data_IF_739158346895
#
_entry.id   IF_739158346895
#
_cell.length_a   1.000
_cell.length_b   1.000
_cell.length_c   1.000
_cell.angle_alpha   90.00
_cell.angle_beta   90.00
_cell.angle_gamma   90.00
#
_symmetry.space_group_name_H-M   'P 1'
#
loop_
_entity.id
_entity.type
_entity.pdbx_description
1 polymer ?
#
# COMPACT_ATOMS: atom_id res chain seq x y z
N UNK A 1 -17.90 1.57 -0.19
CA UNK A 1 -18.35 0.25 -0.34
C UNK A 1 -18.78 0.44 -1.40
N UNK A 2 -18.59 0.31 -2.72
CA UNK A 2 -18.29 -0.41 -4.50
C UNK A 2 -20.40 -0.40 -4.40
N UNK A 3 -20.92 0.56 -5.12
CA UNK A 3 -22.09 0.57 -5.30
C UNK A 3 -22.74 -1.15 -5.78
N UNK A 4 -24.07 -1.86 -5.48
CA UNK A 4 -24.66 -3.20 -5.60
C UNK A 4 -24.63 -3.45 -7.26
N UNK A 5 -24.95 -2.34 -8.01
CA UNK A 5 -25.41 -2.72 -9.55
C UNK A 5 -24.29 -2.40 -10.13
N UNK A 6 -23.33 -1.97 -9.84
CA UNK A 6 -21.41 -2.62 -10.28
C UNK A 6 -20.93 -3.36 -10.60
N UNK A 7 -21.37 -4.41 -8.68
CA UNK A 7 -20.96 -5.66 -8.74
C UNK A 7 -21.52 -6.62 -9.47
N UNK A 8 -22.80 -6.38 -9.46
CA UNK A 8 -23.43 -6.77 -10.68
C UNK A 8 -23.41 -7.14 -11.83
N UNK A 9 -23.13 -5.90 -12.56
CA UNK A 9 -22.73 -5.84 -13.78
C UNK A 9 -21.33 -6.41 -13.78
N UNK A 10 -20.38 -6.27 -12.83
CA UNK A 10 -18.96 -7.28 -13.15
C UNK A 10 -19.17 -8.65 -13.02
N UNK A 11 -20.21 -9.59 -12.57
CA UNK A 11 -20.59 -10.58 -12.36
C UNK A 11 -21.22 -11.11 -13.46
N UNK A 12 -21.91 -10.64 -14.15
CA UNK A 12 -22.86 -10.96 -15.47
C UNK A 12 -21.39 -10.46 -16.51
N UNK A 13 -20.17 -10.03 -16.35
CA UNK A 13 -19.34 -9.63 -17.22
C UNK A 13 -18.81 -11.53 -17.51
N UNK A 14 -18.38 -11.15 -16.36
CA UNK A 14 -17.82 -12.82 -15.51
C UNK A 14 -18.40 -13.91 -16.40
N UNK A 15 -19.95 -13.93 -16.44
CA UNK A 15 -20.54 -15.50 -16.88
C UNK A 15 -20.95 -15.14 -18.23
N UNK A 16 -20.68 -13.76 -19.07
CA UNK A 16 -20.61 -14.25 -20.61
C UNK A 16 -19.42 -14.40 -20.88
N UNK A 17 -18.37 -14.10 -20.42
CA UNK A 17 -16.96 -14.93 -20.27
C UNK A 17 -16.75 -16.47 -20.34
N UNK A 18 -17.80 -16.38 -19.36
CA UNK A 18 -17.52 -18.14 -19.41
C UNK A 18 -18.13 -18.92 -20.03
N UNK A 19 -19.54 -18.50 -20.45
CA UNK A 19 -20.39 -19.11 -21.30
C UNK A 19 -19.88 -18.80 -22.84
N UNK A 20 -19.40 -17.68 -23.22
CA UNK A 20 -18.39 -17.53 -24.62
C UNK A 20 -16.77 -18.51 -24.55
N UNK A 21 -16.72 -18.24 -23.02
CA UNK A 21 -14.96 -19.34 -23.13
C UNK A 21 -14.07 -18.29 -23.79
N UNK A 22 -14.49 -16.73 -23.29
CA UNK A 22 -13.51 -15.96 -24.23
C UNK A 22 -13.47 -14.94 -23.32
N UNK A 23 -12.57 -14.09 -22.46
CA UNK A 23 -11.07 -14.40 -22.51
C UNK A 23 -10.80 -15.95 -21.83
N UNK A 24 -10.10 -17.25 -22.86
CA UNK A 24 -9.98 -18.16 -21.87
C UNK A 24 -9.36 -18.26 -20.69
N UNK A 25 -8.08 -17.03 -20.30
CA UNK A 25 -8.02 -16.90 -18.56
C UNK A 25 -9.18 -17.29 -17.65
N UNK A 26 -10.29 -16.56 -18.19
CA UNK A 26 -11.36 -16.50 -17.44
C UNK A 26 -11.65 -17.73 -16.71
N UNK A 27 -12.08 -18.73 -18.03
CA UNK A 27 -11.98 -20.11 -17.42
C UNK A 27 -11.41 -20.81 -17.10
N UNK A 28 -10.30 -20.77 -17.41
CA UNK A 28 -9.29 -21.61 -16.86
C UNK A 28 -9.14 -21.10 -15.87
N UNK A 29 -9.22 -20.46 -14.99
CA UNK A 29 -9.04 -19.77 -13.91
C UNK A 29 -10.30 -19.53 -13.03
N UNK A 30 -11.65 -20.32 -13.18
CA UNK A 30 -12.48 -20.55 -12.73
C UNK A 30 -12.87 -21.99 -12.18
N UNK A 31 -12.35 -23.06 -13.43
CA UNK A 31 -11.98 -24.49 -13.31
C UNK A 31 -10.97 -24.61 -12.43
N UNK A 32 -10.13 -23.95 -12.30
CA UNK A 32 -9.08 -23.75 -11.12
C UNK A 32 -9.36 -23.43 -10.05
N UNK A 33 -9.73 -22.58 -9.82
CA UNK A 33 -10.89 -22.10 -8.24
C UNK A 33 -11.69 -22.93 -8.33
N UNK A 34 -12.71 -23.74 -8.95
CA UNK A 34 -13.36 -24.67 -7.90
C UNK A 34 -12.49 -25.89 -7.79
N UNK A 35 -12.14 -26.37 -8.90
CA UNK A 35 -10.87 -27.86 -8.77
C UNK A 35 -10.41 -27.22 -7.21
N UNK A 36 -9.89 -26.28 -6.72
CA UNK A 36 -9.51 -26.03 -5.29
C UNK A 36 -10.65 -25.99 -4.21
N UNK A 37 -11.77 -26.06 -4.31
CA UNK A 37 -12.98 -26.03 -3.17
C UNK A 37 -13.85 -24.89 -3.03
N UNK A 38 -13.35 -24.13 -4.02
CA UNK A 38 -14.41 -22.36 -4.40
C UNK A 38 -15.74 -23.35 -4.86
N UNK A 39 -17.14 -22.78 -4.31
CA UNK A 39 -18.22 -21.94 -4.77
C UNK A 39 -17.92 -22.19 -6.35
N UNK A 40 -18.95 -22.15 -6.86
CA UNK A 40 -19.04 -22.05 -8.39
C UNK A 40 -19.24 -19.87 -8.69
N UNK A 41 -20.05 -19.70 -7.38
CA UNK A 41 -20.62 -18.09 -7.00
C UNK A 41 -19.35 -17.91 -6.55
N UNK A 42 -18.76 -18.44 -5.72
CA UNK A 42 -17.76 -17.45 -4.73
C UNK A 42 -16.34 -17.26 -6.18
N UNK A 43 -16.44 -18.55 -7.08
CA UNK A 43 -15.25 -18.43 -7.95
C UNK A 43 -15.37 -17.43 -9.12
N UNK A 44 -16.73 -16.38 -9.29
CA UNK A 44 -17.06 -16.19 -10.43
C UNK A 44 -16.60 -14.66 -9.52
N UNK A 45 -17.40 -14.23 -8.18
CA UNK A 45 -17.09 -12.48 -7.48
C UNK A 45 -15.71 -12.87 -7.19
N UNK A 46 -14.99 -13.28 -7.42
CA UNK A 46 -13.69 -13.36 -7.01
C UNK A 46 -12.73 -13.31 -8.79
N UNK A 47 -13.26 -13.72 -9.74
CA UNK A 47 -12.92 -12.86 -11.25
C UNK A 47 -13.74 -11.64 -11.33
N UNK A 48 -14.68 -11.32 -10.78
CA UNK A 48 -15.14 -10.18 -11.16
C UNK A 48 -14.96 -8.81 -10.05
N UNK A 49 -13.97 -9.38 -8.81
CA UNK A 49 -13.36 -7.99 -8.28
C UNK A 49 -12.19 -8.10 -8.42
N UNK A 50 -11.50 -8.92 -9.36
CA UNK A 50 -10.40 -8.79 -10.24
C UNK A 50 -10.83 -7.46 -11.25
N UNK A 51 -11.52 -8.39 -12.27
CA UNK A 51 -12.26 -7.49 -13.24
C UNK A 51 -12.53 -6.13 -13.15
N UNK A 52 -13.25 -5.80 -12.19
CA UNK A 52 -13.64 -4.35 -11.73
C UNK A 52 -12.66 -3.33 -11.02
N UNK A 53 -11.68 -3.99 -10.24
CA UNK A 53 -9.96 -3.61 -10.24
C UNK A 53 -9.23 -3.06 -11.60
N UNK A 54 -9.26 -3.88 -12.33
CA UNK A 54 -8.39 -3.80 -13.47
C UNK A 54 -8.88 -2.73 -14.34
N UNK A 55 -10.46 -2.74 -14.24
CA UNK A 55 -11.19 -1.83 -15.38
C UNK A 55 -11.56 -0.19 -14.65
N UNK A 56 -10.95 -0.08 -13.18
CA UNK A 56 -10.83 0.96 -12.30
C UNK A 56 -9.93 1.61 -13.01
N UNK A 57 -9.01 0.79 -12.74
CA UNK A 57 -7.35 1.42 -13.25
C UNK A 57 -7.23 1.69 -14.55
N UNK A 58 -7.61 1.37 -15.35
CA UNK A 58 -7.77 1.20 -16.78
C UNK A 58 -8.25 2.88 -17.15
N UNK A 59 -9.21 2.70 -16.81
CA UNK A 59 -10.37 4.03 -16.97
C UNK A 59 -9.46 5.54 -16.05
N UNK A 60 -9.19 4.94 -15.08
CA UNK A 60 -8.31 6.23 -13.80
C UNK A 60 -7.01 6.34 -15.07
N UNK A 61 -6.54 6.07 -15.99
CA UNK A 61 -5.30 5.90 -16.71
C UNK A 61 -6.13 6.65 -18.05
N UNK A 62 -7.10 6.82 -18.64
CA UNK A 62 -6.94 6.75 -19.53
C UNK A 62 -6.99 6.19 -21.03
N UNK A 63 -6.58 4.24 -20.72
CA UNK A 63 -6.01 3.83 -21.65
C UNK A 63 -7.41 2.34 -21.50
N UNK A 64 -7.05 1.82 -22.37
CA UNK A 64 -7.48 0.77 -22.85
C UNK A 64 -7.35 -0.11 -22.13
N UNK A 65 -8.54 -1.34 -21.60
CA UNK A 65 -8.65 -2.51 -20.78
C UNK A 65 -7.31 -3.22 -20.94
N UNK A 66 -6.35 -3.74 -20.25
CA UNK A 66 -5.10 -4.32 -20.59
C UNK A 66 -5.88 -5.81 -20.33
N UNK A 67 -5.74 -6.90 -21.10
CA UNK A 67 -6.36 -8.31 -20.89
C UNK A 67 -4.68 -8.99 -20.48
N UNK A 68 -3.91 -8.60 -20.37
CA UNK A 68 -2.28 -9.10 -20.47
C UNK A 68 -2.82 -8.92 -18.84
N UNK A 69 -2.64 -7.71 -18.41
CA UNK A 69 -2.62 -7.47 -16.59
C UNK A 69 -3.99 -8.41 -16.18
N UNK A 70 -5.13 -8.43 -16.45
CA UNK A 70 -6.05 -8.94 -16.03
C UNK A 70 -5.55 -10.48 -15.92
N UNK A 71 -5.16 -11.38 -16.89
CA UNK A 71 -4.38 -12.43 -17.27
C UNK A 71 -3.48 -12.88 -16.46
N UNK A 72 -2.92 -12.29 -16.21
CA UNK A 72 -1.55 -11.93 -14.90
C UNK A 72 -2.40 -12.24 -13.58
N UNK A 73 -3.27 -11.18 -13.42
CA UNK A 73 -3.77 -10.93 -11.53
C UNK A 73 -4.92 -12.12 -11.61
N UNK A 74 -5.66 -12.74 -12.49
CA UNK A 74 -6.22 -14.08 -12.62
C UNK A 74 -5.70 -15.28 -12.10
N UNK A 75 -3.88 -15.39 -12.40
CA UNK A 75 -3.20 -16.20 -11.91
C UNK A 75 -3.11 -16.27 -10.48
N UNK A 76 -2.89 -15.31 -9.62
CA UNK A 76 -2.51 -15.36 -8.53
C UNK A 76 -4.16 -15.78 -7.51
N UNK A 77 -5.39 -15.97 -8.16
CA UNK A 77 -6.47 -16.20 -7.01
C UNK A 77 -6.41 -17.97 -6.96
N UNK A 78 -6.39 -18.36 -5.83
CA UNK A 78 -6.37 -19.40 -5.23
C UNK A 78 -7.66 -19.62 -4.73
N UNK A 79 -8.23 -21.51 -4.73
CA UNK A 79 -9.69 -21.49 -4.20
C UNK A 79 -9.47 -21.34 -2.52
N UNK A 80 -10.55 -20.60 -1.60
CA UNK A 80 -10.59 -21.00 -0.51
C UNK A 80 -10.62 -22.73 -0.08
N UNK A 81 -9.76 -23.09 -0.21
CA UNK A 81 -9.82 -24.67 0.45
C UNK A 81 -10.23 -24.54 1.82
N UNK A 82 -10.89 -25.82 2.78
CA UNK A 82 -11.14 -26.33 3.83
C UNK A 82 -9.31 -26.24 4.36
N UNK A 83 -9.40 -25.52 5.59
CA UNK A 83 -8.37 -26.37 6.24
C UNK A 83 -8.09 -27.66 6.02
N UNK A 84 -6.71 -28.48 5.73
CA UNK A 84 -6.46 -29.59 5.37
C UNK A 84 -6.57 -30.36 6.24
N UNK A 85 -7.31 -31.11 6.79
CA UNK A 85 -6.88 -32.00 7.75
C UNK A 85 -5.57 -32.49 8.31
N UNK A 86 -5.55 -32.23 9.07
CA UNK A 86 -4.15 -33.02 10.28
C UNK A 86 -3.49 -33.77 9.06
N UNK A 87 -2.74 -33.28 8.23
CA UNK A 87 -1.01 -33.91 8.07
C UNK A 87 -0.04 -33.57 8.86
N UNK A 88 0.02 -34.33 10.31
CA UNK A 88 1.58 -34.33 11.10
C UNK A 88 2.13 -33.29 10.40
N UNK A 89 2.06 -31.77 11.16
CA UNK A 89 3.44 -31.09 11.11
C UNK A 89 4.47 -31.14 12.04
N UNK A 90 4.95 -31.96 12.30
CA UNK A 90 5.74 -31.93 13.46
C UNK A 90 6.95 -31.56 12.90
N UNK A 91 7.20 -30.71 11.52
CA UNK A 91 8.51 -30.32 11.01
C UNK A 91 8.48 -28.85 11.26
N UNK A 92 8.81 -28.68 12.42
CA UNK A 92 9.51 -26.59 12.59
C UNK A 92 9.87 -26.00 11.36
N UNK A 93 8.90 -25.38 10.78
CA UNK A 93 9.66 -24.67 9.44
C UNK A 93 10.85 -23.84 9.65
N UNK A 94 11.97 -23.97 8.80
CA UNK A 94 13.05 -22.95 9.08
C UNK A 94 13.00 -21.53 8.86
N UNK A 95 13.76 -20.83 9.24
CA UNK A 95 13.66 -19.21 9.52
C UNK A 95 13.47 -18.87 8.45
N UNK A 96 14.53 -19.14 7.50
CA UNK A 96 14.45 -19.18 6.16
C UNK A 96 13.12 -18.66 5.08
N UNK A 97 12.20 -20.36 5.64
CA UNK A 97 11.10 -20.49 4.93
C UNK A 97 9.95 -19.39 5.39
N UNK A 98 10.20 -19.20 6.38
CA UNK A 98 9.01 -18.35 6.93
C UNK A 98 9.08 -16.72 6.68
N UNK A 99 10.32 -16.62 6.63
CA UNK A 99 10.66 -15.39 5.74
C UNK A 99 10.78 -14.86 4.18
N UNK A 100 11.02 -16.19 3.54
CA UNK A 100 10.52 -16.18 2.11
C UNK A 100 9.38 -16.19 1.72
N UNK A 101 8.14 -16.40 2.51
CA UNK A 101 6.42 -16.44 2.91
C UNK A 101 6.14 -15.00 2.89
N UNK A 102 6.76 -14.05 3.59
CA UNK A 102 5.93 -12.77 3.50
C UNK A 102 6.89 -12.09 2.68
N UNK A 103 7.86 -12.39 2.03
CA UNK A 103 8.62 -11.40 0.65
C UNK A 103 7.55 -10.92 0.09
N UNK A 104 6.41 -11.67 -0.22
CA UNK A 104 5.46 -11.36 -1.52
C UNK A 104 4.15 -11.03 -0.92
N UNK A 105 3.84 -10.38 -1.28
CA UNK A 105 1.80 -10.17 -0.57
C UNK A 105 0.95 -11.41 -2.03
N UNK A 106 0.25 -12.29 -0.85
CA UNK A 106 -0.02 -13.19 -1.67
C UNK A 106 -1.45 -13.27 -1.88
N UNK A 107 -2.18 -12.03 -2.38
CA UNK A 107 -3.47 -11.91 -2.30
C UNK A 107 -4.02 -11.50 -1.29
N UNK A 108 -4.49 -10.65 -0.22
CA UNK A 108 -5.12 -9.93 0.33
C UNK A 108 -5.20 -10.69 1.83
N UNK A 109 -5.06 -11.57 2.25
CA UNK A 109 -4.29 -12.29 3.46
C UNK A 109 -3.12 -11.25 4.05
N UNK A 110 -3.34 -10.60 5.17
CA UNK A 110 -2.06 -10.51 5.96
C UNK A 110 -1.07 -11.95 6.65
N UNK A 111 -0.31 -11.59 6.54
CA UNK A 111 0.64 -12.85 6.80
C UNK A 111 0.79 -12.65 8.48
N UNK A 112 -0.03 -12.97 9.43
CA UNK A 112 0.02 -12.57 10.90
C UNK A 112 1.10 -13.72 11.62
N UNK A 113 0.48 -14.97 11.19
CA UNK A 113 1.38 -16.51 11.93
C UNK A 113 2.91 -16.31 11.51
N UNK A 114 3.00 -15.86 10.44
CA UNK A 114 4.79 -16.36 9.80
C UNK A 114 5.22 -14.46 10.79
N UNK A 115 4.58 -13.66 11.13
CA UNK A 115 4.99 -12.46 11.21
C UNK A 115 5.27 -13.13 12.92
N UNK A 116 4.23 -13.39 13.69
CA UNK A 116 4.45 -13.30 15.19
C UNK A 116 5.54 -14.57 15.25
N UNK A 117 5.48 -15.71 14.18
CA UNK A 117 6.88 -16.59 14.62
C UNK A 117 8.18 -16.01 13.96
N UNK A 118 8.37 -15.11 13.41
CA UNK A 118 9.85 -14.01 13.61
C UNK A 118 9.80 -13.35 14.45
N UNK A 119 9.05 -12.80 15.00
CA UNK A 119 9.05 -11.93 16.03
C UNK A 119 9.40 -13.01 17.19
N UNK A 120 9.13 -13.71 17.71
CA UNK A 120 9.56 -14.62 18.67
C UNK A 120 10.83 -15.56 18.56
N UNK A 121 10.90 -15.55 17.09
CA UNK A 121 12.55 -16.09 16.91
C UNK A 121 13.53 -14.98 16.57
N UNK A 122 13.22 -13.79 16.78
CA UNK A 122 14.16 -12.64 16.60
C UNK A 122 15.18 -12.82 15.94
N UNK A 123 16.18 -13.72 17.03
CA UNK A 123 17.76 -13.69 16.66
C UNK A 123 17.98 -14.46 15.26
N UNK A 124 17.06 -15.18 14.95
CA UNK A 124 16.98 -16.06 13.96
C UNK A 124 16.75 -15.40 12.40
N UNK A 125 15.69 -14.62 12.60
CA UNK A 125 14.94 -13.59 11.64
C UNK A 125 16.18 -12.43 11.01
N UNK A 126 16.57 -11.75 12.18
CA UNK A 126 17.65 -10.77 12.01
C UNK A 126 18.69 -10.73 10.87
N UNK A 127 19.26 -11.51 10.78
CA UNK A 127 20.18 -12.04 9.27
C UNK A 127 19.66 -11.94 8.39
N UNK A 128 18.68 -12.73 8.11
CA UNK A 128 17.83 -12.79 6.93
C UNK A 128 16.86 -11.71 6.87
N UNK A 129 16.72 -10.27 7.63
CA UNK A 129 15.69 -9.43 7.37
C UNK A 129 16.99 -8.18 6.80
N UNK A 130 17.71 -8.32 7.27
CA UNK A 130 18.85 -7.23 7.10
C UNK A 130 19.36 -7.78 5.96
N UNK A 131 19.54 -8.79 5.13
CA UNK A 131 19.71 -9.15 3.80
C UNK A 131 19.06 -9.16 2.70
N UNK A 132 17.74 -9.05 3.27
CA UNK A 132 16.43 -8.44 2.53
C UNK A 132 16.53 -7.24 1.97
N UNK A 133 17.26 -6.13 3.22
CA UNK A 133 17.37 -4.73 2.47
C UNK A 133 18.77 -4.58 1.88
N UNK A 134 19.54 -5.71 2.35
CA UNK A 134 20.88 -4.99 1.81
C UNK A 134 20.38 -5.52 0.23
N UNK A 135 20.03 -6.36 -0.68
CA UNK A 135 19.74 -6.84 -1.55
C UNK A 135 18.80 -5.98 -2.81
N UNK A 136 17.92 -5.16 -2.04
CA UNK A 136 17.00 -3.84 -2.01
C UNK A 136 17.70 -2.62 -2.51
N UNK A 137 18.81 -2.18 -0.97
CA UNK A 137 19.93 -0.92 -1.52
C UNK A 137 20.51 -1.34 -2.71
N UNK A 138 21.30 -2.79 -2.74
CA UNK A 138 22.14 -2.87 -3.78
C UNK A 138 21.53 -2.96 -5.30
N UNK A 139 20.20 -3.24 -5.73
CA UNK A 139 19.49 -3.32 -6.71
C UNK A 139 18.12 -3.01 -6.86
N UNK A 140 17.46 -1.82 -6.39
CA UNK A 140 16.63 -1.42 -5.74
C UNK A 140 15.64 -0.92 -7.29
N UNK A 141 16.08 -1.30 -8.62
CA UNK A 141 15.18 -1.02 -9.60
C UNK A 141 14.48 -2.37 -9.86
N UNK A 142 15.36 -3.41 -9.81
CA UNK A 142 14.68 -4.79 -9.77
C UNK A 142 12.90 -5.02 -8.96
N UNK A 143 13.06 -4.22 -7.59
CA UNK A 143 12.12 -4.37 -6.48
C UNK A 143 11.26 -3.24 -6.80
N UNK A 144 11.24 -2.44 -7.04
CA UNK A 144 10.51 -0.88 -7.50
C UNK A 144 9.78 -1.31 -8.98
N UNK A 145 9.87 -2.13 -9.85
CA UNK A 145 9.31 -2.80 -11.19
C UNK A 145 8.77 -4.20 -10.71
N UNK A 146 8.32 -4.70 -9.52
CA UNK A 146 7.40 -5.67 -8.75
C UNK A 146 6.52 -5.50 -7.47
N UNK A 147 5.34 -4.90 -7.92
CA UNK A 147 4.69 -4.49 -7.48
C UNK A 147 3.64 -5.35 -6.06
N UNK A 148 4.32 -6.98 -6.67
CA UNK A 148 3.83 -7.94 -5.15
C UNK A 148 4.89 -8.00 -4.44
N UNK A 149 6.26 -7.34 -4.49
CA UNK A 149 6.99 -8.02 -3.60
C UNK A 149 6.64 -6.64 -2.31
N UNK A 150 6.90 -7.36 -0.77
CA UNK A 150 6.80 -6.36 0.02
C UNK A 150 7.55 -6.64 0.96
N UNK A 151 8.35 -7.71 1.11
CA UNK A 151 9.67 -7.94 2.20
C UNK A 151 10.51 -6.90 2.71
N UNK A 152 10.97 -5.81 1.96
CA UNK A 152 11.51 -4.97 2.71
C UNK A 152 10.59 -4.31 3.36
N UNK A 153 9.26 -3.70 3.25
CA UNK A 153 8.67 -3.40 4.19
C UNK A 153 8.50 -3.78 5.31
N UNK A 154 8.45 -5.44 5.45
CA UNK A 154 7.78 -6.37 6.50
C UNK A 154 9.53 -5.99 7.43
N UNK A 155 10.22 -5.91 6.95
CA UNK A 155 12.03 -6.53 7.17
C UNK A 155 12.04 -4.97 7.88
N UNK A 156 11.86 -3.67 7.20
CA UNK A 156 11.80 -2.56 7.79
C UNK A 156 11.21 -2.33 9.22
N UNK A 157 10.28 -2.46 9.44
CA UNK A 157 9.32 -2.40 10.51
C UNK A 157 9.46 -3.30 11.50
N UNK A 158 9.95 -4.76 10.94
CA UNK A 158 10.32 -5.70 11.82
C UNK A 158 11.70 -5.95 12.68
N UNK A 159 12.88 -5.08 12.19
CA UNK A 159 14.46 -4.58 12.26
C UNK A 159 13.80 -3.12 12.96
N UNK A 160 13.16 -2.32 12.76
CA UNK A 160 12.91 -0.81 13.52
C UNK A 160 11.89 -1.29 14.83
N UNK A 161 10.90 -2.24 15.46
CA UNK A 161 10.50 -2.56 16.28
C UNK A 161 11.77 -3.85 17.44
N UNK A 162 12.39 -4.04 16.61
CA UNK A 162 13.79 -4.86 17.68
C UNK A 162 14.77 -4.54 17.83
N UNK A 163 15.03 -2.92 17.38
CA UNK A 163 16.29 -1.55 17.36
C UNK A 163 17.71 -2.12 16.93
N UNK A 164 17.44 -2.89 15.88
CA UNK A 164 18.79 -3.64 15.01
C UNK A 164 19.28 -2.28 14.22
N UNK A 165 20.56 -1.73 15.06
CA UNK A 165 21.22 -0.58 14.72
C UNK A 165 22.07 -0.80 13.94
N UNK A 166 22.19 -2.16 13.13
CA UNK A 166 23.64 -2.92 12.20
C UNK A 166 22.37 -2.33 10.84
N UNK A 167 20.78 -2.30 10.92
CA UNK A 167 20.10 -1.86 9.96
C UNK A 167 20.14 -0.34 9.57
N UNK A 168 20.45 0.33 10.57
CA UNK A 168 20.66 1.99 10.29
C UNK A 168 20.82 2.15 8.96
N UNK A 169 22.48 1.89 8.77
CA UNK A 169 23.34 2.42 7.61
C UNK A 169 22.70 2.28 6.28
N UNK A 170 21.84 0.91 6.13
CA UNK A 170 20.87 0.42 5.15
C UNK A 170 20.15 0.74 4.78
N UNK A 171 19.11 1.00 5.83
CA UNK A 171 17.83 2.47 6.12
C UNK A 171 18.17 3.40 5.15
N UNK A 172 19.27 3.97 6.11
CA UNK A 172 20.01 5.19 5.27
C UNK A 172 20.04 5.37 4.22
N UNK A 173 20.69 4.90 3.60
CA UNK A 173 21.25 4.24 2.02
C UNK A 173 19.62 4.37 1.03
N UNK A 174 19.21 3.73 1.38
CA UNK A 174 17.41 3.21 0.82
C UNK A 174 16.52 4.67 0.99
N UNK A 175 16.52 5.04 1.83
CA UNK A 175 15.54 6.32 2.13
C UNK A 175 16.68 7.63 1.30
N UNK A 176 18.04 7.54 0.56
CA UNK A 176 18.50 8.37 0.55
C UNK A 176 18.76 8.21 -1.20
N UNK A 177 18.04 7.23 -2.14
CA UNK A 177 18.13 6.93 -3.22
C UNK A 177 17.36 7.99 -3.89
N UNK A 178 18.15 8.20 -5.29
CA UNK A 178 17.78 9.57 -5.99
C UNK A 178 16.50 9.50 -6.83
N UNK A 179 16.09 10.34 -7.43
CA UNK A 179 15.17 10.43 -8.48
C UNK A 179 13.83 9.29 -7.66
N UNK A 180 13.23 10.12 -7.14
CA UNK A 180 11.88 9.48 -6.79
C UNK A 180 12.10 7.26 -6.07
N UNK A 181 13.02 7.09 -6.25
CA UNK A 181 13.52 6.00 -6.19
C UNK A 181 13.00 5.01 -4.64
N UNK A 182 13.25 6.31 -3.70
CA UNK A 182 13.02 6.00 -2.00
C UNK A 182 11.80 5.71 -2.08
N UNK A 183 10.45 6.79 -2.60
CA UNK A 183 9.30 6.96 -2.48
C UNK A 183 8.96 5.85 -3.27
N UNK A 184 9.13 5.10 -4.72
CA UNK A 184 8.93 4.31 -5.17
C UNK A 184 8.86 2.47 -4.44
N UNK A 185 10.35 2.74 -3.95
CA UNK A 185 10.04 1.66 -3.25
C UNK A 185 9.42 1.45 -1.77
N UNK A 186 9.43 2.69 -1.00
CA UNK A 186 9.19 2.66 -0.04
C UNK A 186 7.36 2.86 0.47
N UNK A 187 6.93 3.62 -0.64
CA UNK A 187 5.34 4.49 -0.51
C UNK A 187 5.16 4.86 0.64
N UNK A 188 3.99 4.31 1.22
CA UNK A 188 3.34 4.96 2.75
C UNK A 188 4.44 4.90 3.93
N UNK A 189 5.54 3.90 3.71
CA UNK A 189 6.72 3.27 4.71
C UNK A 189 7.03 4.46 5.07
N UNK A 190 7.63 5.25 3.70
CA UNK A 190 8.48 6.51 4.02
C UNK A 190 7.54 7.73 4.36
N UNK A 191 6.50 8.16 3.97
CA UNK A 191 5.70 8.51 3.93
C UNK A 191 5.19 8.85 5.81
N UNK A 192 4.63 7.96 6.51
CA UNK A 192 4.14 7.57 7.67
C UNK A 192 4.80 7.20 8.83
N UNK A 193 5.93 6.34 8.26
CA UNK A 193 6.41 5.98 9.18
C UNK A 193 8.31 5.96 9.34
N UNK A 194 8.56 6.43 8.44
CA UNK A 194 9.73 7.23 8.14
C UNK A 194 10.75 7.56 9.46
N UNK A 195 10.19 8.92 9.58
CA UNK A 195 10.76 9.23 11.20
C UNK A 195 11.26 8.20 12.37
N UNK A 196 9.85 7.62 12.53
CA UNK A 196 9.90 6.46 13.61
C UNK A 196 10.49 5.67 13.43
N UNK A 197 10.92 4.87 11.89
CA UNK A 197 11.67 3.71 11.75
C UNK A 197 13.28 4.57 11.93
N UNK A 198 13.38 5.58 11.41
CA UNK A 198 14.89 6.79 11.52
C UNK A 198 15.32 6.53 13.06
N UNK A 199 14.35 7.26 14.13
CA UNK A 199 14.20 6.63 15.32
C UNK A 199 14.71 5.47 15.83
N UNK A 200 13.96 4.47 15.60
CA UNK A 200 14.19 3.36 16.12
C UNK A 200 15.15 2.72 16.09
N UNK A 201 16.00 2.81 14.60
CA UNK A 201 17.32 2.23 14.20
C UNK A 201 18.11 3.24 14.47
N UNK A 202 18.42 4.20 14.52
CA UNK A 202 19.71 5.33 14.58
C UNK A 202 20.69 5.28 16.09
N UNK A 203 20.20 4.48 16.85
CA UNK A 203 20.61 5.01 18.36
C UNK A 203 21.17 6.12 18.34
N UNK A 204 22.35 6.27 18.76
CA UNK A 204 22.73 7.78 19.17
C UNK A 204 23.39 8.48 18.14
N UNK A 205 23.54 8.27 16.84
CA UNK A 205 24.20 9.02 15.75
C UNK A 205 23.19 9.85 15.38
N UNK A 206 22.86 10.73 16.07
CA UNK A 206 21.91 11.88 16.14
C UNK A 206 23.19 12.46 14.83
N UNK A 207 24.35 12.34 14.27
CA UNK A 207 24.70 13.76 13.08
C UNK A 207 24.53 12.88 11.74
N UNK A 208 24.26 11.28 11.80
CA UNK A 208 23.77 11.06 10.51
C UNK A 208 22.74 11.72 10.49
N UNK A 209 20.96 11.47 10.83
CA UNK A 209 19.99 12.12 11.04
C UNK A 209 20.16 13.76 10.29
N UNK A 210 21.17 14.51 11.17
CA UNK A 210 21.33 15.90 10.79
C UNK A 210 21.83 16.06 9.15
N UNK A 211 22.87 14.90 8.62
CA UNK A 211 23.47 14.74 7.33
C UNK A 211 22.45 14.57 6.41
N UNK A 212 21.56 13.84 6.53
CA UNK A 212 19.73 13.76 5.41
C UNK A 212 19.25 14.70 5.64
N UNK A 213 19.08 15.52 6.89
CA UNK A 213 18.13 16.48 6.58
C UNK A 213 18.98 17.63 5.39
N UNK A 214 20.39 17.83 5.44
CA UNK A 214 21.01 18.74 5.05
C UNK A 214 21.50 18.06 3.60
N UNK A 215 20.89 16.98 3.56
CA UNK A 215 21.59 16.52 2.07
C UNK A 215 20.50 16.82 0.85
N UNK A 216 20.70 18.09 0.28
CA UNK A 216 19.66 18.88 -1.31
C UNK A 216 19.58 17.43 -1.95
N UNK A 217 20.49 16.42 -2.24
CA UNK A 217 20.45 15.15 -3.28
C UNK A 217 19.22 14.67 -2.71
N UNK A 218 18.91 14.46 -1.53
CA UNK A 218 17.70 13.75 -0.93
C UNK A 218 16.17 14.13 -0.97
N UNK A 219 15.23 13.42 -2.01
CA UNK A 219 14.25 14.36 -2.12
C UNK A 219 13.65 14.94 -0.04
N UNK A 220 12.53 15.60 -0.50
CA UNK A 220 12.16 17.00 0.56
C UNK A 220 11.71 15.77 1.45
N UNK A 221 10.34 14.87 1.24
CA UNK A 221 9.54 13.75 2.15
C UNK A 221 10.89 13.18 2.70
N UNK A 222 11.83 12.71 2.53
CA UNK A 222 12.36 12.13 2.90
C UNK A 222 13.39 13.10 4.19
N UNK A 223 13.92 14.49 3.89
CA UNK A 223 14.32 15.06 4.94
C UNK A 223 13.21 15.30 6.01
N UNK A 224 12.30 15.91 5.81
CA UNK A 224 10.94 15.60 6.76
C UNK A 224 10.69 14.62 7.32
N UNK A 225 10.49 13.55 7.40
CA UNK A 225 10.85 12.30 8.02
C UNK A 225 12.65 12.23 8.95
N UNK A 226 13.61 12.74 8.58
CA UNK A 226 14.57 12.78 9.17
C UNK A 226 14.11 13.90 10.57
N UNK A 227 13.60 15.44 10.11
CA UNK A 227 13.28 16.47 11.17
C UNK A 227 12.28 15.63 11.78
N UNK A 228 11.25 14.82 11.53
CA UNK A 228 10.24 14.22 12.77
C UNK A 228 10.75 13.36 13.78
N UNK A 229 12.35 12.43 13.12
CA UNK A 229 13.02 11.51 13.58
C UNK A 229 13.47 12.14 15.00
N UNK A 230 13.46 13.26 15.18
CA UNK A 230 14.39 14.46 16.44
C UNK A 230 13.18 14.07 17.66
N UNK A 231 11.65 14.49 16.93
CA UNK A 231 10.48 14.68 17.46
C UNK A 231 10.07 12.97 18.36
N UNK A 232 10.45 12.28 18.02
CA UNK A 232 10.13 10.69 17.96
C UNK A 232 11.31 10.55 19.04
N UNK A 233 12.79 10.98 19.10
CA UNK A 233 13.75 10.75 19.97
C UNK A 233 13.40 11.49 21.04
N UNK A 234 13.03 12.68 21.57
CA UNK A 234 12.46 13.48 22.30
C UNK A 234 11.75 12.68 23.27
N UNK A 235 10.29 12.35 22.23
CA UNK A 235 9.45 12.09 23.11
C UNK A 235 9.26 10.39 23.46
N UNK A 236 10.06 9.50 23.02
CA UNK A 236 10.09 8.45 23.67
C UNK A 236 11.46 8.37 24.71
N UNK A 237 12.27 9.59 24.90
CA UNK A 237 12.84 10.21 25.84
C UNK A 237 14.51 9.89 25.57
N UNK A 238 15.03 9.54 24.52
CA UNK A 238 16.06 9.33 23.86
C UNK A 238 17.09 10.03 24.16
N UNK A 239 16.49 11.60 23.86
CA UNK A 239 16.99 12.81 24.03
C UNK A 239 16.42 14.01 24.67
N UNK A 240 17.14 15.05 25.31
CA UNK A 240 16.17 15.92 25.65
C UNK A 240 15.34 17.16 25.10
N UNK A 241 13.97 16.98 24.97
CA UNK A 241 13.70 17.84 24.18
C UNK A 241 14.43 19.23 23.68
N UNK A 242 14.93 19.83 24.60
CA UNK A 242 15.68 21.25 24.57
C UNK A 242 16.98 20.88 23.71
N UNK A 243 17.59 19.95 23.38
CA UNK A 243 17.93 19.37 22.55
C UNK A 243 17.97 19.48 20.39
N UNK A 244 16.74 19.04 20.71
CA UNK A 244 15.97 18.99 19.41
C UNK A 244 15.60 20.42 19.29
N UNK A 245 14.75 21.57 20.22
CA UNK A 245 14.33 22.70 19.84
C UNK A 245 15.81 23.40 19.58
N UNK A 246 17.08 23.48 19.95
CA UNK A 246 18.23 24.13 19.77
C UNK A 246 18.63 23.74 18.22
N UNK A 247 18.54 22.42 17.95
CA UNK A 247 18.69 22.08 16.37
C UNK A 247 17.18 22.99 15.87
N UNK A 248 16.43 22.64 16.01
CA UNK A 248 15.33 23.52 15.42
C UNK A 248 15.62 24.96 15.03
N UNK A 249 16.15 25.55 16.16
CA UNK A 249 16.34 27.14 15.51
C UNK A 249 17.27 27.08 14.57
N UNK A 250 18.39 26.12 14.82
CA UNK A 250 19.50 26.07 13.71
C UNK A 250 18.62 25.96 12.51
N UNK A 251 17.91 25.31 12.28
CA UNK A 251 17.49 24.68 11.06
C UNK A 251 16.29 26.01 10.28
N UNK A 252 15.81 26.90 11.54
CA UNK A 252 14.89 28.29 10.46
C UNK A 252 15.86 29.13 10.25
N UNK A 253 17.53 29.15 10.54
CA UNK A 253 18.56 30.07 10.11
C UNK A 253 18.85 29.42 8.86
N UNK A 254 18.99 28.27 8.54
CA UNK A 254 20.00 27.71 7.51
C UNK A 254 19.29 27.23 6.44
N UNK A 255 17.92 26.74 6.56
CA UNK A 255 17.37 25.71 5.76
C UNK A 255 16.75 26.77 4.77
N UNK A 256 16.93 26.79 3.11
CA UNK A 256 16.37 27.63 2.21
C UNK A 256 15.40 27.08 1.53
N UNK A 257 14.85 26.02 1.91
CA UNK A 257 14.14 25.51 1.23
C UNK A 257 12.39 25.51 2.06
N UNK A 258 11.21 26.27 1.05
CA UNK A 258 10.22 26.44 1.75
C UNK A 258 9.12 25.12 1.90
N UNK A 259 9.26 24.06 1.71
CA UNK A 259 8.30 22.91 2.21
C UNK A 259 9.05 22.05 3.20
N UNK A 260 10.74 22.22 3.25
CA UNK A 260 11.10 22.22 4.71
C UNK A 260 11.08 22.70 5.45
N UNK A 261 10.86 23.98 5.71
CA UNK A 261 10.30 25.21 6.45
C UNK A 261 8.96 24.97 7.34
N UNK A 262 7.95 24.58 6.57
CA UNK A 262 6.71 24.54 6.79
C UNK A 262 6.36 23.01 7.02
N UNK A 263 6.90 22.01 7.04
CA UNK A 263 7.07 21.03 7.78
C UNK A 263 8.13 21.04 8.79
N UNK A 264 8.57 21.98 9.21
CA UNK A 264 9.76 22.23 10.79
C UNK A 264 8.61 22.92 11.76
N UNK A 265 7.97 23.88 10.82
CA UNK A 265 6.89 24.73 11.85
C UNK A 265 5.74 23.35 12.48
N UNK A 266 5.35 22.86 11.69
CA UNK A 266 4.64 21.72 11.47
C UNK A 266 5.15 20.49 12.89
N UNK A 267 6.48 19.79 12.99
CA UNK A 267 6.88 19.47 13.95
C UNK A 267 6.78 20.06 14.88
N UNK A 268 6.73 21.11 15.36
CA UNK A 268 7.38 22.68 16.69
C UNK A 268 5.47 22.37 17.29
N UNK A 269 4.65 22.23 16.48
CA UNK A 269 3.14 22.56 16.69
C UNK A 269 3.14 21.52 17.47
N UNK A 270 3.72 20.30 16.96
CA UNK A 270 3.39 18.68 17.34
C UNK A 270 4.20 19.09 19.06
N UNK A 271 5.05 19.26 18.72
CA UNK A 271 6.16 18.98 20.01
C UNK A 271 5.95 20.31 20.86
N UNK A 272 5.23 21.31 20.92
CA UNK A 272 4.99 22.55 21.64
C UNK A 272 5.83 23.83 21.05
N UNK A 273 5.71 24.84 20.41
CA UNK A 273 6.03 25.76 19.97
C UNK A 273 6.96 26.78 20.22
N UNK A 274 6.60 26.94 21.57
CA UNK A 274 6.91 27.89 22.44
C UNK A 274 8.19 28.95 22.15
N UNK A 275 9.31 27.76 22.42
CA UNK A 275 10.52 28.33 22.59
C UNK A 275 11.07 29.13 20.96
N UNK A 276 10.20 28.46 19.83
CA UNK A 276 10.71 28.85 18.14
C UNK A 276 9.55 30.16 17.82
N UNK A 277 9.02 30.78 18.82
CA UNK A 277 7.49 31.47 18.35
C UNK A 277 8.23 32.34 17.33
N UNK A 278 9.18 33.08 17.89
CA UNK A 278 9.73 34.01 17.06
C UNK A 278 9.82 34.04 15.90
N UNK A 279 11.19 32.57 15.21
CA UNK A 279 11.50 32.15 14.44
C UNK A 279 10.20 31.78 13.34
N UNK A 280 9.22 31.11 14.14
CA UNK A 280 7.64 30.84 13.48
C UNK A 280 7.14 31.80 12.81
N UNK A 281 7.33 32.95 13.28
CA UNK A 281 6.63 34.08 12.95
C UNK A 281 7.69 34.58 11.91
N UNK A 282 8.54 35.50 11.92
CA UNK A 282 9.16 35.53 11.05
C UNK A 282 9.34 34.85 10.03
N UNK A 283 9.42 33.46 10.34
CA UNK A 283 8.82 32.17 8.52
C UNK A 283 7.54 33.10 7.88
N UNK A 284 6.57 32.93 8.82
CA UNK A 284 5.08 33.09 8.19
C UNK A 284 5.41 34.50 7.16
N UNK A 285 5.93 35.55 8.35
CA UNK A 285 5.92 37.20 7.69
C UNK A 285 7.17 37.18 6.41
N UNK A 286 8.42 36.04 6.16
CA UNK A 286 9.09 36.29 5.27
C UNK A 286 8.36 35.74 4.00
N UNK A 287 7.62 34.57 3.79
CA UNK A 287 6.83 33.37 3.49
C UNK A 287 5.51 33.74 3.77
N UNK A 288 4.38 34.20 3.59
CA UNK A 288 2.98 34.02 4.00
C UNK A 288 2.44 32.43 3.44
N UNK A 289 2.83 31.86 2.18
CA UNK A 289 2.75 30.57 1.62
C UNK A 289 2.76 29.57 2.78
N UNK A 290 3.46 29.51 4.06
CA UNK A 290 3.92 29.20 4.76
C UNK A 290 2.07 28.57 5.47
N UNK A 291 1.86 29.79 5.77
CA UNK A 291 0.33 29.82 6.53
C UNK A 291 -0.72 29.11 5.62
N UNK A 292 -0.82 28.52 4.66
CA UNK A 292 -1.49 27.76 3.51
C UNK A 292 -1.21 26.27 4.14
N UNK A 293 -0.13 26.02 4.24
CA UNK A 293 0.76 24.19 4.28
C UNK A 293 -0.11 24.49 6.17
N UNK A 294 0.60 25.23 7.15
CA UNK A 294 0.52 25.03 8.12
C UNK A 294 -0.26 26.59 8.94
N UNK A 295 -1.43 26.47 8.97
CA UNK A 295 -2.37 27.67 9.75
C UNK A 295 -1.97 28.19 10.89
N UNK A 296 -1.62 29.31 10.90
CA UNK A 296 -0.88 30.05 12.08
C UNK A 296 -1.64 29.78 13.26
N UNK A 297 -3.13 29.59 13.03
CA UNK A 297 -4.59 29.16 14.14
C UNK A 297 -4.02 28.23 14.73
N UNK A 298 -3.26 26.88 13.96
CA UNK A 298 -2.26 25.51 14.59
C UNK A 298 -1.73 26.20 15.73
N UNK A 299 -0.57 26.75 15.40
CA UNK A 299 0.43 27.62 16.14
C UNK A 299 -0.27 28.32 17.53
N UNK A 300 -1.30 28.88 17.15
CA UNK A 300 -1.64 29.96 18.04
C UNK A 300 -2.66 29.00 19.30
N UNK A 301 -3.50 28.19 18.47
CA UNK A 301 -3.82 26.67 20.05
C UNK A 301 -2.84 25.28 20.52
N UNK A 302 -1.90 25.38 19.60
CA UNK A 302 -0.73 24.75 20.37
C UNK A 302 -0.41 25.68 21.65
N UNK A 303 0.27 27.17 21.57
CA UNK A 303 0.37 28.44 22.11
C UNK A 303 -1.05 28.53 23.65
N UNK A 304 -1.88 28.52 23.18
CA UNK A 304 -3.28 28.50 24.28
C UNK A 304 -3.25 27.31 25.05
N UNK A 305 -3.35 25.99 24.12
CA UNK A 305 -3.21 24.77 24.99
C UNK A 305 -2.26 25.00 25.72
N UNK A 306 -1.11 25.34 25.65
CA UNK A 306 0.33 25.73 27.07
C UNK A 306 0.86 24.06 26.72
N UNK A 307 2.44 24.42 26.81
CA UNK A 307 3.75 23.20 27.17
C UNK A 307 3.54 21.86 27.73
N UNK A 308 2.49 21.88 28.73
CA UNK A 308 2.76 20.91 29.62
C UNK A 308 1.27 19.89 29.03
N UNK A 309 0.09 20.44 28.45
CA UNK A 309 -1.02 20.18 27.89
C UNK A 309 -0.87 19.47 26.11
N UNK A 310 -0.12 20.55 25.43
CA UNK A 310 0.68 19.89 24.13
C UNK A 310 1.28 18.53 23.98
N UNK A 311 2.48 18.73 24.97
CA UNK A 311 3.10 17.26 25.33
C UNK A 311 3.02 15.83 25.81
N UNK A 312 1.52 16.28 26.48
CA UNK A 312 0.74 15.38 27.16
C UNK A 312 0.35 14.21 25.55
N UNK A 313 -0.48 15.38 24.59
CA UNK A 313 -1.03 14.93 23.44
C UNK A 313 0.38 13.83 23.05
N UNK A 314 1.29 14.84 22.34
CA UNK A 314 2.68 14.32 21.75
C UNK A 314 2.84 12.73 22.46
N UNK A 315 2.88 12.53 23.98
CA UNK A 315 3.60 11.80 24.35
C UNK A 315 2.64 10.29 24.05
N UNK A 316 0.42 10.85 23.62
CA UNK A 316 -0.34 9.67 23.79
C UNK A 316 -0.41 9.81 22.17
N UNK A 317 0.37 10.48 21.21
CA UNK A 317 0.41 9.98 20.08
C UNK A 317 1.13 9.20 19.61
N UNK A 318 0.81 8.18 18.60
CA UNK A 318 1.49 6.88 18.21
C UNK A 318 2.28 6.82 17.13
N UNK A 319 2.21 8.35 16.28
CA UNK A 319 3.24 8.83 15.54
C UNK A 319 4.48 9.47 15.94
N UNK A 320 4.51 9.96 17.39
CA UNK A 320 5.80 10.39 17.77
C UNK A 320 6.27 9.58 18.94
N UNK A 321 5.45 7.80 18.66
CA UNK A 321 6.83 6.69 19.45
C UNK A 321 7.56 6.07 18.42
N UNK A 322 8.56 5.37 18.62
CA UNK A 322 9.25 4.21 17.86
C UNK A 322 8.22 3.21 17.29
N UNK A 323 8.88 2.23 16.31
CA UNK A 323 8.32 1.33 16.47
C UNK A 323 7.82 0.05 17.01
N UNK A 324 7.08 0.01 17.74
CA UNK A 324 6.96 -1.47 18.88
C UNK A 324 6.14 -2.33 18.43
N UNK A 325 4.77 -2.56 17.41
CA UNK A 325 4.28 -3.50 17.30
C UNK A 325 3.96 -3.83 15.61
N UNK A 326 4.56 -4.21 14.58
CA UNK A 326 5.07 -4.04 13.58
C UNK A 326 3.48 -5.33 12.93
N UNK A 327 3.15 -5.79 13.59
CA UNK A 327 1.73 -6.39 13.21
C UNK A 327 0.69 -5.31 13.21
N UNK A 328 0.37 -4.93 14.39
CA UNK A 328 -0.55 -3.54 14.62
C UNK A 328 -0.25 -2.84 13.75
N UNK A 329 1.05 -2.10 13.30
CA UNK A 329 1.23 -1.12 12.15
C UNK A 329 0.75 -1.68 10.59
N UNK A 330 1.18 -2.70 10.21
CA UNK A 330 1.10 -3.37 9.39
C UNK A 330 -0.69 -4.05 8.69
N UNK A 331 -1.13 -4.53 9.87
CA UNK A 331 -2.34 -5.33 9.77
C UNK A 331 -3.39 -4.63 8.70
N UNK A 332 -3.94 -3.41 9.50
CA UNK A 332 -4.93 -2.96 8.71
C UNK A 332 -4.80 -1.88 7.50
N UNK A 333 -3.21 -2.22 7.08
CA UNK A 333 -3.04 -1.06 5.86
C UNK A 333 -3.91 -1.81 4.46
N UNK A 334 -4.01 -1.06 3.39
CA UNK A 334 -5.17 -1.50 1.99
C UNK A 334 -5.19 -2.57 1.28
N UNK A 335 -3.27 -2.54 1.31
CA UNK A 335 -3.18 -4.05 0.47
C UNK A 335 -3.81 -5.18 1.26
N UNK A 336 -4.66 -5.34 2.43
CA UNK A 336 -5.13 -6.64 2.90
C UNK A 336 -6.39 -6.06 3.25
N UNK A 337 -7.21 -7.57 3.18
CA UNK A 337 -8.25 -8.13 3.43
C UNK A 337 -8.25 -7.58 5.08
N UNK A 338 -9.32 -6.34 5.65
CA UNK A 338 -9.99 -6.14 6.83
C UNK A 338 -10.90 -6.43 7.21
N UNK A 339 -11.43 -7.55 8.66
CA UNK A 339 -12.38 -8.29 8.52
C UNK A 339 -13.22 -6.75 9.08
N UNK A 340 -13.67 -5.74 8.18
CA UNK A 340 -14.34 -4.27 8.74
C UNK A 340 -15.90 -4.75 9.88
N UNK A 341 -15.53 -4.32 10.65
CA UNK A 341 -16.38 -4.06 11.83
C UNK A 341 -17.01 -3.01 11.75
N UNK A 342 -18.02 -3.18 11.91
CA UNK A 342 -19.01 -1.58 11.03
C UNK A 342 -19.39 -0.88 12.25
N UNK A 343 -18.63 -1.07 13.52
CA UNK A 343 -18.74 -0.87 14.97
C UNK A 343 -17.97 0.77 15.08
N UNK A 344 -16.85 1.06 14.66
CA UNK A 344 -16.73 2.63 14.61
C UNK A 344 -16.04 3.18 13.98
N UNK A 345 -17.45 3.91 13.44
CA UNK A 345 -17.55 5.11 12.67
C UNK A 345 -18.41 5.80 12.95
N UNK A 346 -17.67 6.92 13.94
CA UNK A 346 -18.08 8.32 14.36
C UNK A 346 -16.94 9.33 14.32
N UNK A 347 -16.22 9.08 13.22
CA UNK A 347 -15.52 10.36 13.02
C UNK A 347 -15.35 11.04 11.88
N UNK A 348 -16.39 11.60 11.00
CA UNK A 348 -16.44 11.92 9.65
C UNK A 348 -16.50 11.53 8.36
N UNK A 349 -17.79 11.20 8.19
CA UNK A 349 -18.48 10.79 6.80
C UNK A 349 -17.87 11.70 5.10
N UNK A 350 -16.69 12.49 5.62
CA UNK A 350 -16.36 13.07 4.18
C UNK A 350 -15.38 12.73 3.25
N UNK A 351 -14.76 11.30 4.07
CA UNK A 351 -13.60 10.65 3.00
C UNK A 351 -14.77 9.00 2.63
N UNK A 352 -15.22 8.68 3.26
CA UNK A 352 -15.32 7.28 1.96
C UNK A 352 -17.02 8.20 1.15
N UNK A 353 -17.33 9.34 1.10
CA UNK A 353 -18.34 9.59 0.30
C UNK A 353 -17.34 10.38 -0.88
N UNK A 354 -16.08 10.76 -1.37
CA UNK A 354 -15.38 10.76 -2.05
C UNK A 354 -15.32 9.81 -3.09
N UNK A 355 -15.25 8.29 -1.99
CA UNK A 355 -14.49 7.54 -3.11
C UNK A 355 -15.95 6.41 -4.07
N UNK A 356 -16.72 6.41 -3.19
CA UNK A 356 -18.60 5.87 -3.85
C UNK A 356 -18.91 7.01 -4.63
N UNK A 357 -18.68 8.31 -4.85
CA UNK A 357 -19.34 9.05 -5.68
C UNK A 357 -18.20 9.52 -6.60
N UNK A 358 -17.16 9.45 -6.34
CA UNK A 358 -16.04 9.85 -7.43
C UNK A 358 -16.12 8.39 -8.93
N UNK A 359 -15.94 6.86 -7.98
CA UNK A 359 -16.44 5.70 -8.92
C UNK A 359 -17.57 5.85 -9.70
N UNK A 360 -18.94 6.18 -9.06
CA UNK A 360 -19.88 6.35 -9.50
C UNK A 360 -20.10 7.23 -11.07
N UNK A 361 -19.59 8.52 -10.45
CA UNK A 361 -19.64 9.76 -11.39
C UNK A 361 -18.15 9.14 -12.49
N UNK A 362 -17.71 8.27 -12.52
CA UNK A 362 -16.40 7.83 -13.53
C UNK A 362 -17.08 6.74 -14.33
N UNK A 363 -18.17 5.81 -13.60
CA UNK A 363 -18.92 5.08 -14.70
C UNK A 363 -19.97 5.43 -15.43
N UNK A 364 -20.71 7.00 -14.74
CA UNK A 364 -21.96 7.86 -15.40
C UNK A 364 -21.29 8.51 -16.44
N UNK A 365 -19.52 9.36 -16.42
CA UNK A 365 -19.13 9.45 -17.80
C UNK A 365 -18.34 8.67 -18.22
N UNK A 366 -18.16 7.23 -18.08
CA UNK A 366 -17.76 6.24 -19.04
C UNK A 366 -18.61 5.04 -19.77
N UNK A 367 -19.65 5.79 -19.58
CA UNK A 367 -20.99 4.69 -20.35
C UNK A 367 -20.70 3.54 -21.31
N UNK A 368 -19.58 3.93 -22.07
CA UNK A 368 -19.63 2.73 -23.18
C UNK A 368 -18.21 1.95 -22.96
N UNK A 369 -17.89 2.07 -21.57
CA UNK A 369 -16.91 1.16 -21.00
C UNK A 369 -17.04 0.01 -20.51
N UNK A 370 -18.19 -0.39 -20.22
CA UNK A 370 -18.35 -1.57 -19.72
C UNK A 370 -18.83 -2.34 -21.50
N UNK A 371 -19.25 -1.58 -22.27
CA UNK A 371 -19.41 -2.19 -23.70
C UNK A 371 -18.10 -2.86 -24.61
N UNK A 372 -17.38 -1.92 -23.80
CA UNK A 372 -15.97 -2.45 -24.63
C UNK A 372 -15.33 -3.91 -23.78
N UNK A 373 -15.66 -3.99 -22.68
CA UNK A 373 -15.43 -5.26 -21.84
C UNK A 373 -16.49 -6.33 -22.19
N UNK A 374 -17.75 -5.86 -22.34
CA UNK A 374 -18.56 -6.65 -23.67
C UNK A 374 -18.18 -7.32 -24.54
N UNK A 375 -17.56 -8.55 -24.94
CA UNK A 375 -17.46 -8.37 -26.70
C UNK A 375 -19.00 -9.12 -26.50
N UNK A 376 -19.62 -8.50 -27.64
CA UNK A 376 -21.06 -8.63 -27.97
C UNK A 376 -21.09 -10.11 -28.45
N UNK A 377 -21.69 -11.26 -27.79
CA UNK A 377 -22.07 -12.67 -28.46
C UNK A 377 -22.31 -12.47 -29.61
N UNK A 378 -21.26 -13.65 -30.23
CA UNK A 378 -21.44 -13.65 -31.68
C UNK A 378 -22.88 -15.09 -32.03
N UNK A 379 -23.80 -14.33 -32.42
CA UNK A 379 -25.32 -15.59 -32.84
C UNK A 379 -24.56 -15.91 -33.72
N UNK A 380 -23.95 -16.98 -32.77
CA UNK A 380 -23.47 -18.55 -34.07
C UNK A 380 -25.13 -18.95 -34.69
N UNK A 381 -25.32 -18.71 -35.72
CA UNK A 381 -26.53 -19.36 -36.82
C UNK A 381 -26.51 -21.00 -35.84
N UNK A 382 -27.65 -22.03 -35.94
CA UNK A 382 -27.81 -23.17 -35.67
C UNK A 382 -27.11 -24.01 -36.62
N UNK A 383 -26.01 -24.58 -36.17
CA UNK A 383 -24.65 -25.07 -36.84
C UNK A 383 -25.32 -26.50 -37.51
N UNK A 384 -25.76 -26.21 -38.78
CA UNK A 384 -26.75 -27.32 -39.84
C UNK A 384 -25.82 -28.60 -39.73
N UNK A 385 -26.03 -29.64 -38.98
CA UNK A 385 -25.25 -30.98 -38.85
C UNK A 385 -24.83 -31.64 -40.02
N UNK A 386 -24.07 -31.77 -40.58
CA UNK A 386 -23.17 -32.26 -41.70
C UNK A 386 -24.35 -33.84 -42.79
N UNK A 387 -25.06 -33.96 -41.59
CA UNK A 387 -26.25 -35.20 -42.17
C UNK A 387 -27.46 -34.37 -42.24
N UNK A 388 -27.83 -33.23 -41.78
CA UNK A 388 -29.15 -32.71 -41.63
C UNK A 388 -29.41 -32.08 -43.13
N UNK A 389 -31.12 -32.33 -43.63
CA UNK A 389 -31.33 -31.51 -44.77
C UNK A 389 -30.68 -30.61 -44.59
N UNK A 390 -30.44 -30.10 -46.28
CA UNK A 390 -29.77 -28.78 -46.71
C UNK A 390 -30.49 -27.74 -46.98
N UNK A 391 -30.18 -26.55 -46.13
CA UNK A 391 -31.50 -25.69 -46.22
C UNK A 391 -31.73 -24.77 -47.72
N UNK A 392 -31.55 -25.14 -48.56
CA UNK A 392 -31.27 -24.65 -49.73
C UNK A 392 -32.05 -25.36 -51.02
N UNK A 393 -33.05 -26.30 -50.42
CA UNK A 393 -34.45 -27.38 -50.73
C UNK A 393 -34.14 -28.06 -51.52
N UNK A 394 -32.54 -28.90 -51.63
CA UNK A 394 -32.57 -29.48 -52.84
C UNK A 394 -32.92 -30.94 -52.43
N UNK A 395 -33.66 -31.29 -51.15
CA UNK A 395 -33.41 -32.62 -50.98
C UNK A 395 -32.27 -33.44 -50.39
N UNK A 396 -31.16 -32.79 -50.31
CA UNK A 396 -29.98 -33.50 -50.33
C UNK A 396 -29.78 -33.37 -48.45
N UNK A 397 -28.51 -34.38 -48.30
CA UNK A 397 -27.49 -33.96 -46.81
C UNK A 397 -26.86 -32.77 -46.98
N UNK A 398 -26.31 -31.85 -46.10
CA UNK A 398 -25.87 -30.72 -46.33
C UNK A 398 -24.30 -31.37 -46.77
N UNK A 399 -23.87 -32.01 -46.09
CA UNK A 399 -22.40 -32.62 -46.56
C UNK A 399 -22.22 -32.86 -48.32
N UNK A 400 -23.49 -33.01 -48.64
CA UNK A 400 -23.46 -33.77 -50.03
C UNK A 400 -24.16 -32.67 -51.36
N UNK A 401 -24.41 -31.46 -50.76
CA UNK A 401 -24.78 -29.82 -51.22
C UNK A 401 -24.10 -28.97 -51.09
N UNK A 402 -24.31 -28.22 -50.23
CA UNK A 402 -24.22 -26.41 -49.78
C UNK A 402 -22.43 -26.74 -49.25
N UNK A 403 -22.70 -27.79 -47.85
CA UNK A 403 -21.35 -28.23 -47.54
C UNK A 403 -20.15 -29.30 -47.70
N UNK A 404 -20.19 -28.59 -49.01
CA UNK A 404 -18.70 -29.31 -49.90
C UNK A 404 -17.50 -28.65 -49.84
#
# INVERSE_FOLDING_TARGET
MVSKELKEAMLEVVDNQLNDNDPKCTTDTFERLVASGCSPQEAKEQIAEVLLDRTTASLVAGKAFDEEDFSRRLDYLKGKGKQHPDTDYTSKNTMDEIVKRIEYIRGTVFPEEELKEIIARKEEAIPLLLNILRQVRDNPEKYISRPDYFGHNYAIYLLAQFRVKEAYPIVFDIFSLPNDMAFDLLGDVMTEAGGRIIASLCGDDLESIKRMINNEVVDEYTRVQAVNAFAVLAMSGDIPRETVIDYYRELFHTLDNSTMLSMLINTCVTIYPGELYDEIKEAYKNNPAHSEVVRTSSVDRAMKKGKAAVLADASDNKYLHKIEDTIAELRDWGCFENEYNDEYDDYDDEEDFFTDLFFDQLMKNNPDFISQIKRTPIVNEPKIGRNDPCPCGSGKKYKKCCGK
#
